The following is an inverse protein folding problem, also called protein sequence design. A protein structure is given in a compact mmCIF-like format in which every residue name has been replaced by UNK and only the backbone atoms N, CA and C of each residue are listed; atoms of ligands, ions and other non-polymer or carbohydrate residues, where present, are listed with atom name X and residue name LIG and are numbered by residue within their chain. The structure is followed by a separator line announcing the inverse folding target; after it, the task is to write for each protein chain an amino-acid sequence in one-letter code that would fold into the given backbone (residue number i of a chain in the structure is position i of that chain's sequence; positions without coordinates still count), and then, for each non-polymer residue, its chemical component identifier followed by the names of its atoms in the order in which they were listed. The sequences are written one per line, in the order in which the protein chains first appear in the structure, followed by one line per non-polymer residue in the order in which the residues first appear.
data_IF_311247516334
#
_entry.id   IF_311247516334
#
_cell.length_a   1.000
_cell.length_b   1.000
_cell.length_c   1.000
_cell.angle_alpha   90.00
_cell.angle_beta   90.00
_cell.angle_gamma   90.00
#
_symmetry.space_group_name_H-M   'P 1'
#
loop_
_entity.id
_entity.type
_entity.pdbx_description
1 polymer ?
#
# COMPACT_ATOMS: atom_id res chain seq x y z
N UNK A 1 -10.47 -2.74 -31.22
CA UNK A 1 -10.27 -2.63 -30.11
C UNK A 1 -8.44 -1.68 -29.86
N UNK A 2 -8.36 -0.95 -28.93
CA UNK A 2 -7.39 0.13 -28.98
C UNK A 2 -6.46 -0.60 -28.49
N UNK A 3 -5.13 -0.79 -29.57
CA UNK A 3 -3.93 -1.44 -28.89
C UNK A 3 -3.31 -1.29 -27.95
N UNK A 4 -3.32 0.14 -27.02
CA UNK A 4 -2.96 0.11 -26.00
C UNK A 4 -3.89 -0.66 -25.36
N UNK A 5 -5.17 -0.90 -25.04
CA UNK A 5 -5.57 -1.52 -24.07
C UNK A 5 -5.36 -2.82 -24.58
N UNK A 6 -5.40 -3.57 -25.70
CA UNK A 6 -5.15 -4.55 -25.93
C UNK A 6 -3.78 -5.02 -25.08
N UNK A 7 -3.02 -4.53 -25.22
CA UNK A 7 -1.32 -4.76 -24.79
C UNK A 7 -1.33 -4.73 -23.17
N UNK A 8 -2.27 -3.98 -22.11
CA UNK A 8 -2.61 -3.70 -20.98
C UNK A 8 -3.42 -4.69 -20.30
N UNK A 9 -4.33 -5.48 -21.48
CA UNK A 9 -5.34 -6.65 -21.19
C UNK A 9 -4.13 -7.73 -21.00
N UNK A 10 -3.62 -8.14 -22.15
CA UNK A 10 -2.82 -9.30 -22.22
C UNK A 10 -2.03 -9.38 -20.77
N UNK A 11 -1.12 -8.34 -20.30
CA UNK A 11 -0.18 -8.09 -19.66
C UNK A 11 -0.92 -8.16 -18.24
N UNK A 12 -2.21 -7.74 -17.95
CA UNK A 12 -2.73 -8.29 -17.07
C UNK A 12 -3.08 -9.55 -16.76
N UNK A 13 -3.99 -10.22 -17.33
CA UNK A 13 -4.14 -11.31 -17.85
C UNK A 13 -2.66 -12.58 -17.04
N UNK A 14 -1.53 -12.22 -17.76
CA UNK A 14 -0.37 -12.84 -17.90
C UNK A 14 -0.02 -12.56 -15.97
N UNK A 15 -0.26 -11.49 -15.65
CA UNK A 15 0.06 -11.27 -13.96
C UNK A 15 -1.08 -11.97 -13.18
N UNK A 16 -2.35 -11.95 -14.09
CA UNK A 16 -3.20 -12.76 -13.18
C UNK A 16 -3.34 -14.84 -12.75
N UNK A 17 -1.92 -14.59 -13.09
CA UNK A 17 -1.49 -16.56 -13.12
C UNK A 17 -1.19 -16.43 -12.18
N UNK A 18 -1.69 -17.20 -11.22
CA UNK A 18 -1.08 -17.97 -10.02
C UNK A 18 -0.14 -18.56 -9.64
N UNK A 19 0.15 -19.62 -11.07
CA UNK A 19 1.04 -20.69 -11.11
C UNK A 19 2.69 -20.16 -10.82
N UNK A 20 2.61 -18.47 -11.34
CA UNK A 20 3.72 -17.51 -11.51
C UNK A 20 4.37 -17.18 -10.42
N UNK A 21 5.37 -17.08 -9.71
CA UNK A 21 5.75 -16.26 -8.61
C UNK A 21 5.57 -14.62 -9.36
N UNK A 22 5.64 -14.10 -8.27
CA UNK A 22 5.91 -12.45 -8.62
C UNK A 22 6.90 -11.65 -9.20
N UNK A 23 7.96 -12.23 -8.62
CA UNK A 23 9.67 -11.95 -9.12
C UNK A 23 9.46 -12.39 -10.47
N UNK A 24 8.71 -13.16 -11.42
CA UNK A 24 8.58 -13.58 -12.52
C UNK A 24 8.14 -11.95 -13.13
N UNK A 25 7.61 -11.30 -13.36
CA UNK A 25 6.67 -10.40 -13.34
C UNK A 25 7.29 -8.80 -13.81
N UNK A 26 8.52 -9.01 -13.45
CA UNK A 26 9.43 -7.98 -13.62
C UNK A 26 9.84 -7.41 -14.78
N UNK A 27 9.49 -7.85 -16.11
CA UNK A 27 9.87 -7.45 -17.18
C UNK A 27 8.33 -6.59 -17.96
N UNK A 28 7.29 -7.59 -17.60
CA UNK A 28 6.01 -7.05 -18.11
C UNK A 28 5.26 -5.99 -17.37
N UNK A 29 5.71 -5.73 -15.84
CA UNK A 29 6.15 -4.55 -15.04
C UNK A 29 6.29 -3.22 -15.74
N UNK A 30 7.59 -3.58 -16.29
CA UNK A 30 9.01 -2.18 -16.93
C UNK A 30 7.64 -1.80 -18.09
N UNK A 31 7.62 -3.33 -19.34
CA UNK A 31 6.86 -2.94 -20.23
C UNK A 31 5.41 -2.14 -20.21
N UNK A 32 4.48 -2.42 -18.95
CA UNK A 32 3.66 -1.71 -18.78
C UNK A 32 3.77 -0.06 -18.02
N UNK A 33 4.60 -0.34 -16.92
CA UNK A 33 5.56 1.02 -16.66
C UNK A 33 5.55 2.06 -17.80
N UNK A 34 6.69 1.67 -18.91
CA UNK A 34 6.70 2.27 -20.23
C UNK A 34 5.77 2.65 -20.93
N UNK A 35 5.03 2.10 -21.20
CA UNK A 35 3.60 2.09 -22.01
C UNK A 35 2.51 3.41 -21.31
N UNK A 36 2.54 3.10 -19.75
CA UNK A 36 1.51 4.01 -19.43
C UNK A 36 2.26 5.67 -19.28
N UNK A 37 3.88 5.73 -19.26
CA UNK A 37 4.56 6.83 -19.29
C UNK A 37 4.24 7.71 -20.40
N UNK A 38 4.45 6.85 -21.88
CA UNK A 38 4.52 7.20 -23.32
C UNK A 38 2.99 7.24 -23.31
N UNK A 39 2.53 7.06 -22.76
CA UNK A 39 0.61 7.42 -23.44
C UNK A 39 0.47 8.54 -22.70
N UNK A 40 0.44 8.71 -21.68
CA UNK A 40 0.59 10.39 -20.71
C UNK A 40 1.38 11.25 -21.50
N UNK A 41 2.66 11.12 -21.60
CA UNK A 41 3.49 12.29 -22.49
C UNK A 41 3.04 12.60 -23.35
N UNK A 42 2.19 11.29 -24.10
CA UNK A 42 1.50 12.28 -25.58
C UNK A 42 0.45 12.46 -25.11
N UNK A 43 -0.72 12.76 -24.51
CA UNK A 43 -1.75 13.69 -23.74
C UNK A 43 -1.01 14.39 -23.14
N UNK A 44 -0.23 15.17 -22.02
CA UNK A 44 0.11 15.68 -21.67
C UNK A 44 2.19 15.84 -21.21
N UNK A 45 1.88 16.55 -22.63
CA UNK A 45 3.42 16.57 -22.84
C UNK A 45 4.27 17.70 -21.51
N UNK A 46 3.36 18.13 -20.58
CA UNK A 46 4.04 19.33 -19.95
C UNK A 46 4.09 18.34 -18.55
N UNK A 47 3.53 16.85 -18.49
CA UNK A 47 3.88 16.23 -17.53
C UNK A 47 5.50 15.89 -17.33
N UNK A 48 5.98 16.72 -16.93
CA UNK A 48 7.98 16.58 -16.71
C UNK A 48 8.02 16.82 -15.95
N UNK A 49 9.20 16.29 -15.02
CA UNK A 49 9.78 16.58 -13.67
C UNK A 49 10.12 17.98 -13.52
N UNK A 50 9.14 18.49 -12.91
CA UNK A 50 9.14 19.90 -12.34
C UNK A 50 9.52 20.02 -10.98
N UNK A 51 9.88 21.14 -9.89
CA UNK A 51 10.34 21.37 -8.38
C UNK A 51 8.90 21.11 -7.99
N UNK A 52 7.91 21.28 -8.31
CA UNK A 52 6.81 21.96 -7.19
C UNK A 52 6.19 20.21 -7.19
N UNK A 53 6.18 19.48 -8.13
CA UNK A 53 5.96 17.90 -8.71
C UNK A 53 6.73 16.93 -7.75
N UNK A 54 7.78 17.68 -6.84
CA UNK A 54 8.54 16.77 -6.14
C UNK A 54 8.51 16.59 -5.18
N UNK A 55 8.06 17.60 -4.30
CA UNK A 55 7.98 18.26 -2.47
C UNK A 55 6.61 17.36 -1.98
N UNK A 56 6.54 16.27 -1.12
CA UNK A 56 5.44 15.81 -0.98
C UNK A 56 4.59 16.98 0.15
N UNK A 57 3.37 16.54 -0.09
CA UNK A 57 2.20 17.51 0.57
C UNK A 57 2.10 17.15 2.42
N UNK A 58 2.40 17.73 3.48
CA UNK A 58 2.09 17.32 4.18
C UNK A 58 0.50 17.84 4.83
N UNK A 59 -0.48 16.43 5.14
CA UNK A 59 -1.64 16.84 5.69
C UNK A 59 -1.63 16.42 6.61
N UNK A 60 -3.21 16.45 7.80
CA UNK A 60 -3.21 15.68 9.06
C UNK A 60 -3.43 14.60 9.71
N UNK A 61 -2.74 13.94 8.80
CA UNK A 61 -2.90 12.72 8.86
C UNK A 61 -1.35 11.60 8.41
N UNK A 62 -0.64 12.57 8.27
CA UNK A 62 0.44 12.24 7.29
C UNK A 62 0.99 12.87 5.87
N UNK A 63 1.98 12.49 4.94
CA UNK A 63 2.20 12.63 3.98
C UNK A 63 1.85 12.26 2.82
N UNK A 64 1.57 13.04 1.79
CA UNK A 64 1.04 12.24 0.76
C UNK A 64 2.38 12.79 -0.22
N UNK A 65 3.04 11.55 -1.30
CA UNK A 65 3.98 11.73 -2.14
C UNK A 65 3.46 12.61 -3.54
N UNK A 66 4.55 13.94 -3.88
CA UNK A 66 4.28 14.13 -5.01
C UNK A 66 3.54 13.50 -6.26
N UNK A 67 2.99 14.07 -7.58
CA UNK A 67 2.65 13.37 -8.65
C UNK A 67 4.04 13.02 -9.53
N UNK A 68 4.62 13.27 -9.30
CA UNK A 68 5.90 12.91 -9.73
C UNK A 68 6.72 11.65 -9.27
N UNK A 69 6.52 11.61 -7.96
CA UNK A 69 7.34 10.51 -6.82
C UNK A 69 6.13 9.06 -7.09
N UNK A 70 4.93 9.51 -6.71
CA UNK A 70 3.81 8.83 -7.20
C UNK A 70 4.08 8.26 -8.82
N UNK A 71 4.09 8.54 -9.82
CA UNK A 71 4.24 8.30 -11.48
C UNK A 71 5.72 7.06 -11.12
N UNK A 72 6.66 6.94 -9.92
CA UNK A 72 7.71 6.43 -9.93
C UNK A 72 7.40 4.95 -8.82
N UNK A 73 6.35 5.16 -8.36
CA UNK A 73 5.86 3.76 -7.55
C UNK A 73 5.61 2.52 -8.39
N UNK A 74 5.01 2.79 -9.38
CA UNK A 74 4.57 1.44 -10.29
C UNK A 74 6.58 0.75 -10.88
N UNK A 75 7.26 1.41 -10.66
CA UNK A 75 8.86 0.52 -10.81
C UNK A 75 9.27 0.37 -9.80
N UNK A 76 8.28 -0.08 -8.67
CA UNK A 76 8.34 -1.23 -7.96
C UNK A 76 7.75 -2.32 -8.57
N UNK A 77 7.97 -3.18 -8.93
CA UNK A 77 7.57 -4.14 -9.92
C UNK A 77 6.93 -5.47 -8.72
N UNK A 78 7.38 -5.58 -7.84
CA UNK A 78 6.80 -6.87 -7.25
C UNK A 78 5.77 -6.49 -6.92
N UNK A 79 5.63 -5.42 -6.10
CA UNK A 79 4.78 -4.64 -5.16
C UNK A 79 3.65 -4.62 -6.08
N UNK A 80 3.86 -3.40 -7.29
CA UNK A 80 2.83 -3.45 -8.28
C UNK A 80 2.25 -4.66 -9.04
N UNK A 81 2.71 -5.84 -8.98
CA UNK A 81 2.25 -7.11 -9.44
C UNK A 81 1.60 -7.94 -8.66
N UNK A 82 1.73 -7.65 -7.14
CA UNK A 82 1.41 -8.29 -5.99
C UNK A 82 -0.12 -7.63 -6.00
N UNK A 83 0.21 -5.89 -5.69
CA UNK A 83 -1.44 -5.25 -5.92
C UNK A 83 -2.13 -5.75 -6.92
N UNK A 84 -1.74 -5.57 -8.34
CA UNK A 84 -3.18 -5.89 -9.31
C UNK A 84 -3.46 -7.25 -8.87
N UNK A 85 -2.77 -8.26 -8.80
CA UNK A 85 -3.06 -10.11 -8.73
C UNK A 85 -4.09 -9.84 -7.48
N UNK A 86 -3.77 -9.27 -6.57
CA UNK A 86 -4.56 -9.32 -5.16
C UNK A 86 -5.74 -8.70 -5.34
N UNK A 87 -6.04 -8.12 -6.20
CA UNK A 87 -7.31 -6.72 -6.54
C UNK A 87 -7.86 -7.71 -7.43
N UNK A 88 -7.09 -7.94 -8.37
CA UNK A 88 -8.06 -9.06 -9.81
C UNK A 88 -8.88 -10.26 -8.75
N UNK A 89 -7.95 -10.82 -7.60
CA UNK A 89 -8.43 -11.83 -6.87
C UNK A 89 -9.64 -11.56 -5.66
N UNK A 90 -9.25 -10.42 -5.24
CA UNK A 90 -10.55 -9.83 -4.68
C UNK A 90 -11.99 -9.46 -5.50
N UNK A 91 -11.80 -9.16 -6.26
CA UNK A 91 -12.72 -8.46 -7.55
C UNK A 91 -13.30 -10.14 -7.94
N UNK A 92 -12.86 -10.64 -8.62
CA UNK A 92 -13.51 -12.26 -8.62
C UNK A 92 -14.00 -12.92 -7.68
N UNK A 93 -13.43 -13.18 -6.42
CA UNK A 93 -14.41 -13.36 -5.17
C UNK A 93 -15.73 -12.77 -5.13
N UNK A 94 -15.59 -11.19 -5.35
CA UNK A 94 -16.71 -10.82 -5.09
C UNK A 94 -17.77 -10.67 -6.26
N UNK A 95 -17.62 -10.64 -7.14
CA UNK A 95 -18.03 -11.19 -8.78
C UNK A 95 -18.25 -12.92 -8.49
N UNK A 96 -18.21 -13.69 -8.18
CA UNK A 96 -18.22 -14.75 -7.48
C UNK A 96 -19.94 -15.15 -6.49
N UNK A 97 -20.24 -14.11 -5.91
CA UNK A 97 -21.25 -14.08 -5.10
C UNK A 97 -22.48 -13.47 -6.17
N UNK A 98 -22.40 -13.32 -7.56
CA UNK A 98 -23.72 -13.19 -8.08
C UNK A 98 -23.81 -11.52 -8.07
N UNK A 99 -23.22 -10.46 -7.74
CA UNK A 99 -24.06 -9.21 -7.48
C UNK A 99 -24.89 -8.59 -8.76
N UNK A 100 -25.76 -8.36 -8.11
CA UNK A 100 -27.02 -7.99 -9.61
C UNK A 100 -26.66 -6.18 -9.93
N UNK A 101 -25.02 -5.75 -9.83
CA UNK A 101 -24.96 -4.36 -10.08
C UNK A 101 -23.50 -4.49 -10.16
N UNK A 102 -22.46 -3.95 -10.93
CA UNK A 102 -21.56 -3.91 -10.84
C UNK A 102 -20.65 -3.88 -9.98
N UNK A 103 -19.63 -4.11 -9.21
CA UNK A 103 -19.01 -3.98 -8.16
C UNK A 103 -18.38 -2.60 -8.49
N UNK A 104 -18.29 -2.12 -7.33
CA UNK A 104 -17.72 -0.51 -7.21
C UNK A 104 -16.17 -0.50 -6.03
N UNK A 105 -15.56 0.00 -6.98
CA UNK A 105 -14.18 -0.10 -6.36
C UNK A 105 -13.81 1.65 -5.96
N UNK A 106 -13.43 1.59 -4.47
CA UNK A 106 -12.72 3.21 -4.30
C UNK A 106 -11.29 2.65 -4.12
N UNK A 107 -10.34 3.51 -5.12
CA UNK A 107 -9.11 3.94 -5.01
C UNK A 107 -8.44 5.17 -4.38
N UNK A 108 -7.60 5.11 -3.45
CA UNK A 108 -6.81 6.21 -2.71
C UNK A 108 -5.85 6.57 -2.32
N UNK A 109 -5.22 7.46 -3.42
CA UNK A 109 -3.59 8.25 -4.02
C UNK A 109 -3.63 7.32 -5.37
N UNK A 110 -4.48 7.02 -5.89
CA UNK A 110 -4.14 7.06 -7.67
C UNK A 110 -2.57 7.03 -8.40
N UNK A 111 -2.30 8.29 -7.91
CA UNK A 111 -1.32 8.82 -8.90
C UNK A 111 -1.77 9.28 -9.88
N UNK A 112 -0.89 9.27 -11.01
CA UNK A 112 -1.10 10.31 -12.20
C UNK A 112 -1.16 9.13 -13.11
N UNK A 113 -0.51 7.68 -13.13
CA UNK A 113 -0.53 7.15 -13.79
C UNK A 113 -1.89 6.13 -13.64
N UNK A 114 -2.78 5.82 -12.23
CA UNK A 114 -3.44 4.57 -12.12
C UNK A 114 -2.96 3.56 -12.00
N UNK A 115 -2.21 3.29 -11.77
CA UNK A 115 -0.79 2.10 -12.45
C UNK A 115 -2.02 0.72 -11.66
N UNK A 116 -2.83 0.88 -11.02
CA UNK A 116 -3.16 -0.34 -10.26
C UNK A 116 -4.65 -0.68 -10.48
N UNK A 117 -5.36 0.48 -11.02
CA UNK A 117 -6.77 0.33 -11.54
C UNK A 117 -6.95 0.27 -12.67
N UNK A 118 -5.96 1.05 -13.83
CA UNK A 118 -6.13 0.86 -15.05
C UNK A 118 -6.10 -1.13 -15.09
N UNK A 119 -5.02 -2.06 -15.02
CA UNK A 119 -5.24 -3.41 -15.30
C UNK A 119 -6.90 -3.92 -14.48
N UNK A 120 -6.93 -3.29 -13.75
CA UNK A 120 -8.54 -3.93 -13.13
C UNK A 120 -9.83 -3.52 -14.48
N UNK A 121 -9.59 -2.11 -14.80
CA UNK A 121 -10.46 -1.74 -16.01
C UNK A 121 -10.12 -2.24 -17.05
N UNK A 122 -9.00 -2.34 -17.42
CA UNK A 122 -8.56 -3.31 -18.70
C UNK A 122 -8.98 -4.93 -18.69
N UNK A 123 -9.75 -5.56 -18.30
CA UNK A 123 -9.63 -6.93 -17.35
C UNK A 123 -11.29 -7.02 -17.25
N UNK A 124 -11.47 -6.12 -16.57
CA UNK A 124 -13.49 -6.28 -16.13
C UNK A 124 -14.15 -5.67 -17.02
N UNK A 125 -15.43 -5.64 -17.45
CA UNK A 125 -16.35 -5.05 -17.61
C UNK A 125 -17.06 -3.73 -17.14
N UNK A 126 -17.63 -2.64 -18.19
CA UNK A 126 -18.42 -1.64 -16.83
C UNK A 126 -19.88 -2.57 -16.70
N UNK A 127 -19.83 -3.57 -16.98
CA UNK A 127 -20.98 -4.64 -16.19
C UNK A 127 -20.36 -5.06 -14.93
N UNK A 128 -19.06 -5.10 -15.06
CA UNK A 128 -18.54 -6.40 -13.95
C UNK A 128 -17.99 -5.24 -12.90
N UNK A 129 -16.94 -4.20 -13.32
CA UNK A 129 -16.34 -3.04 -12.16
C UNK A 129 -16.55 -1.80 -12.58
N UNK A 130 -17.29 -1.15 -11.60
CA UNK A 130 -16.90 0.30 -11.75
C UNK A 130 -15.61 1.09 -10.38
N UNK A 131 -15.06 1.74 -10.66
CA UNK A 131 -14.02 2.73 -10.08
C UNK A 131 -14.35 4.13 -9.51
N UNK A 132 -13.82 4.39 -8.65
CA UNK A 132 -14.22 6.10 -7.98
C UNK A 132 -12.39 6.27 -7.57
N UNK A 133 -12.17 7.14 -8.33
CA UNK A 133 -10.30 7.42 -7.52
C UNK A 133 -10.12 8.90 -7.01
N UNK A 134 -9.40 8.82 -5.59
CA UNK A 134 -9.30 9.45 -4.99
C UNK A 134 -7.63 10.01 -4.74
N UNK A 135 -7.28 11.27 -5.09
CA UNK A 135 -5.86 11.93 -5.17
C UNK A 135 -5.82 12.98 -4.60
N UNK A 136 -4.50 13.41 -3.63
CA UNK A 136 -5.14 14.76 -3.47
C UNK A 136 -4.59 15.88 -4.37
N UNK A 137 -3.44 15.33 -5.03
CA UNK A 137 -3.17 16.43 -6.29
C UNK A 137 -4.31 16.49 -7.52
N UNK A 138 -4.78 17.37 -7.67
CA UNK A 138 -5.64 17.78 -9.07
C UNK A 138 -4.87 17.34 -10.32
N UNK A 139 -3.28 17.45 -10.21
CA UNK A 139 -2.41 17.22 -11.54
C UNK A 139 -2.42 16.02 -12.31
N UNK A 140 -2.09 15.07 -10.82
CA UNK A 140 -2.61 13.19 -10.60
C UNK A 140 -4.26 13.08 -10.80
N UNK A 141 -5.32 13.85 -10.81
CA UNK A 141 -6.41 13.73 -11.25
C UNK A 141 -6.77 13.26 -13.04
N UNK A 142 -6.11 14.87 -13.12
CA UNK A 142 -5.82 15.67 -14.30
C UNK A 142 -5.15 14.33 -15.44
N UNK A 143 -4.14 14.08 -15.19
CA UNK A 143 -3.33 12.24 -16.06
C UNK A 143 -3.46 11.74 -15.61
N UNK A 144 -4.49 11.29 -15.07
CA UNK A 144 -5.48 10.22 -14.78
C UNK A 144 -6.75 10.22 -16.10
N UNK A 145 -7.08 10.82 -15.47
CA UNK A 145 -8.26 11.29 -16.45
C UNK A 145 -7.47 11.09 -18.08
N UNK A 146 -6.95 11.56 -18.82
CA UNK A 146 -6.81 11.82 -19.75
C UNK A 146 -5.88 10.56 -20.21
N UNK A 147 -5.42 9.83 -19.17
CA UNK A 147 -4.86 8.31 -19.27
C UNK A 147 -6.21 7.67 -19.65
N UNK A 148 -6.92 7.61 -18.90
CA UNK A 148 -7.98 6.85 -18.95
C UNK A 148 -9.01 7.06 -20.19
N UNK A 149 -9.21 8.16 -20.94
CA UNK A 149 -9.43 8.29 -21.93
C UNK A 149 -8.80 8.22 -23.66
N UNK A 150 -7.48 8.03 -23.55
CA UNK A 150 -6.40 7.44 -24.40
C UNK A 150 -6.42 6.37 -23.92
N UNK A 151 -6.54 5.36 -23.52
CA UNK A 151 -6.66 3.90 -23.26
C UNK A 151 -8.51 3.59 -23.83
N UNK A 152 -9.06 4.15 -23.53
CA UNK A 152 -10.72 4.26 -23.62
C UNK A 152 -11.39 3.31 -22.45
N UNK A 153 -11.07 3.66 -21.27
CA UNK A 153 -11.87 3.09 -20.21
C UNK A 153 -12.31 4.03 -19.48
N UNK A 154 -12.92 5.36 -20.00
CA UNK A 154 -13.79 6.25 -19.18
C UNK A 154 -15.26 5.57 -18.87
N UNK A 155 -16.23 4.57 -19.68
CA UNK A 155 -16.71 3.72 -19.62
C UNK A 155 -17.20 3.38 -17.80
N UNK A 156 -15.93 3.27 -17.47
CA UNK A 156 -16.07 2.26 -15.90
C UNK A 156 -15.59 3.36 -15.02
N UNK A 157 -15.68 4.28 -15.32
CA UNK A 157 -15.01 5.02 -13.99
C UNK A 157 -16.20 6.54 -13.42
N UNK A 158 -16.53 5.77 -12.30
CA UNK A 158 -17.91 6.55 -11.82
C UNK A 158 -17.50 7.45 -11.21
N UNK A 159 -16.18 8.19 -10.97
CA UNK A 159 -15.75 9.73 -10.21
C UNK A 159 -14.44 9.52 -9.92
N UNK A 160 -13.91 10.65 -10.61
CA UNK A 160 -12.23 10.99 -10.05
C UNK A 160 -12.24 12.79 -8.88
N UNK A 161 -11.77 12.21 -8.00
CA UNK A 161 -12.32 13.35 -7.13
C UNK A 161 -11.08 13.67 -6.48
N UNK A 162 -10.90 15.40 -6.49
CA UNK A 162 -9.50 15.45 -6.16
C UNK A 162 -9.97 15.75 -4.72
N UNK A 163 -8.56 15.20 -3.81
CA UNK A 163 -9.15 15.90 -2.24
C UNK A 163 -8.28 14.49 -1.59
N UNK A 164 -8.37 14.91 -0.10
CA UNK A 164 -8.24 13.99 1.22
C UNK A 164 -8.50 13.17 1.54
N UNK A 165 -7.96 11.62 1.09
CA UNK A 165 -8.84 10.26 1.05
C UNK A 165 -9.74 9.84 2.48
N UNK A 166 -9.19 11.07 3.64
CA UNK A 166 -9.41 10.51 4.98
C UNK A 166 -10.98 11.45 5.58
N UNK A 167 -10.98 12.55 4.10
CA UNK A 167 -12.17 13.43 4.77
C UNK A 167 -13.35 13.41 3.55
N UNK A 168 -12.63 12.94 1.99
CA UNK A 168 -14.06 12.56 1.27
C UNK A 168 -14.82 11.62 1.72
N UNK A 169 -16.29 12.00 1.40
CA UNK A 169 -17.18 11.30 1.57
C UNK A 169 -17.67 11.11 -0.27
N UNK A 170 -17.82 9.97 -0.52
CA UNK A 170 -18.46 9.43 -1.82
C UNK A 170 -19.93 9.18 -1.49
N UNK A 171 -20.97 9.60 -2.60
CA UNK A 171 -22.25 9.80 -2.66
C UNK A 171 -23.02 8.55 -3.24
N UNK A 172 -22.15 7.07 -2.78
CA UNK A 172 -22.39 5.66 -3.01
C UNK A 172 -21.31 4.74 -2.14
N UNK A 173 -22.28 3.79 -1.97
CA UNK A 173 -21.28 2.72 -1.25
C UNK A 173 -20.62 1.79 -2.37
N UNK A 174 -19.20 1.33 -1.82
CA UNK A 174 -18.76 0.66 -2.56
C UNK A 174 -17.98 -0.69 -1.40
N UNK A 175 -17.84 -1.72 -2.87
CA UNK A 175 -17.65 -2.81 -2.07
C UNK A 175 -16.46 -3.03 -2.01
N UNK A 176 -15.04 -2.41 -2.37
CA UNK A 176 -13.78 -2.53 -2.24
C UNK A 176 -12.85 -1.64 -2.47
N UNK A 177 -11.70 -1.03 -1.18
CA UNK A 177 -11.58 0.20 -1.11
C UNK A 177 -10.04 -0.25 -1.04
N UNK A 178 -9.44 -0.53 -1.82
CA UNK A 178 -8.09 0.09 -2.15
C UNK A 178 -7.16 1.29 -1.73
N UNK A 179 -5.77 1.09 -1.15
CA UNK A 179 -5.07 1.80 -0.76
C UNK A 179 -3.57 1.71 -0.96
N UNK A 180 -2.77 2.20 -1.59
CA UNK A 180 -1.21 1.90 -1.23
C UNK A 180 -0.35 3.06 -1.25
N UNK A 181 -0.82 3.80 0.57
CA UNK A 181 -0.57 5.66 0.86
C UNK A 181 0.54 4.94 1.88
N UNK A 182 1.10 4.22 2.08
CA UNK A 182 2.13 3.75 2.87
C UNK A 182 3.71 3.71 2.78
N UNK A 183 4.41 3.97 3.84
CA UNK A 183 6.03 3.19 3.84
C UNK A 183 5.84 1.92 4.91
N UNK A 184 6.96 1.28 4.67
CA UNK A 184 6.91 0.38 5.77
C UNK A 184 6.84 1.01 7.42
N UNK A 185 6.61 -0.37 8.00
CA UNK A 185 6.10 0.14 9.27
C UNK A 185 4.39 0.70 9.57
N UNK A 186 3.97 1.20 8.56
CA UNK A 186 2.85 2.29 8.39
C UNK A 186 3.38 3.87 9.07
N UNK A 187 4.55 4.44 8.54
CA UNK A 187 5.15 5.21 8.66
C UNK A 187 4.98 6.66 7.39
N UNK A 188 4.85 7.60 8.17
CA UNK A 188 5.36 8.97 7.81
C UNK A 188 3.65 8.78 6.57
N UNK A 189 3.05 8.13 5.90
CA UNK A 189 1.62 8.38 4.61
C UNK A 189 0.91 7.97 5.69
N UNK A 190 -0.63 8.28 5.00
CA UNK A 190 -2.04 8.44 5.86
C UNK A 190 -2.40 6.71 5.85
N UNK A 191 -1.82 5.62 5.32
CA UNK A 191 -3.08 4.05 5.07
C UNK A 191 -3.43 4.13 6.23
N UNK A 192 -3.16 4.22 7.24
CA UNK A 192 -4.19 4.08 8.91
C UNK A 192 -5.51 4.82 9.01
N UNK A 193 -4.96 6.25 8.56
CA UNK A 193 -6.26 6.97 8.71
C UNK A 193 -7.23 6.65 7.19
N UNK A 194 -7.08 6.40 6.10
CA UNK A 194 -7.42 6.13 4.87
C UNK A 194 -8.48 5.10 5.27
N UNK A 195 -7.57 3.58 5.65
CA UNK A 195 -8.33 2.49 5.94
C UNK A 195 -9.64 3.05 6.58
N UNK A 196 -9.29 3.17 7.97
CA UNK A 196 -10.76 3.79 9.35
C UNK A 196 -11.20 4.81 8.46
N UNK A 197 -11.05 5.61 7.62
CA UNK A 197 -11.76 6.63 6.93
C UNK A 197 -13.04 5.74 6.00
N UNK A 198 -12.68 4.89 4.96
CA UNK A 198 -13.42 3.96 4.49
C UNK A 198 -13.99 2.93 5.12
N UNK A 199 -13.55 2.14 6.36
CA UNK A 199 -14.78 1.23 6.87
C UNK A 199 -15.65 2.03 7.85
N UNK A 200 -15.52 3.35 8.03
CA UNK A 200 -16.13 3.88 8.83
C UNK A 200 -17.52 4.42 7.69
N UNK A 201 -16.80 4.65 6.58
CA UNK A 201 -17.98 4.93 5.83
C UNK A 201 -18.67 4.15 4.97
N UNK A 202 -18.37 3.01 4.67
CA UNK A 202 -18.84 2.04 4.53
C UNK A 202 -18.24 0.61 5.49
N UNK A 203 -18.86 -0.03 6.08
CA UNK A 203 -18.58 -0.90 7.54
C UNK A 203 -18.43 -2.58 6.40
N UNK A 204 -18.93 -2.00 5.32
CA UNK A 204 -18.87 -3.58 4.57
C UNK A 204 -17.83 -3.97 3.53
N UNK A 205 -17.13 -2.49 3.40
CA UNK A 205 -16.35 -2.64 2.36
C UNK A 205 -15.26 -3.96 2.75
N UNK A 206 -14.74 -4.20 1.55
CA UNK A 206 -13.27 -5.30 1.64
C UNK A 206 -12.00 -4.57 1.67
N UNK A 207 -11.34 -4.24 2.31
CA UNK A 207 -9.39 -3.32 2.36
C UNK A 207 -8.81 -4.23 1.84
N UNK A 208 -8.19 -3.87 0.73
CA UNK A 208 -6.80 -3.87 -0.28
C UNK A 208 -6.17 -3.03 0.05
N UNK A 209 -5.01 -3.07 0.77
CA UNK A 209 -4.70 -4.33 1.61
C UNK A 209 -5.43 -5.16 2.33
N UNK A 210 -5.79 -6.38 2.89
CA UNK A 210 -6.88 -6.77 3.72
C UNK A 210 -6.18 -6.84 4.70
N UNK A 211 -4.71 -7.04 5.11
CA UNK A 211 -3.86 -7.28 5.99
C UNK A 211 -2.67 -6.61 6.04
N UNK A 212 -2.21 -5.34 6.75
CA UNK A 212 -0.66 -4.68 7.10
C UNK A 212 -0.61 -5.54 8.51
N UNK A 213 0.78 -6.47 8.42
CA UNK A 213 1.31 -6.91 9.74
C UNK A 213 2.31 -6.44 9.74
N UNK A 214 2.49 -5.49 10.90
CA UNK A 214 4.13 -5.12 11.77
C UNK A 214 4.76 -5.72 12.63
N UNK A 215 5.70 -6.44 13.10
CA UNK A 215 6.22 -7.65 13.51
C UNK A 215 7.50 -7.22 14.44
N UNK A 216 7.89 -7.14 15.71
CA UNK A 216 8.92 -7.01 16.06
C UNK A 216 9.87 -8.28 15.83
N UNK A 217 11.30 -8.08 15.49
CA UNK A 217 12.21 -8.91 14.99
C UNK A 217 13.38 -8.61 15.39
N UNK A 218 14.29 -9.51 15.91
CA UNK A 218 15.33 -8.84 16.28
C UNK A 218 16.60 -10.07 14.89
N UNK A 219 17.36 -8.89 14.41
CA UNK A 219 17.87 -9.13 13.30
C UNK A 219 19.30 -8.95 13.44
N UNK A 220 20.22 -9.72 12.46
CA UNK A 220 21.90 -9.00 12.46
C UNK A 220 21.90 -8.19 11.00
N UNK A 221 21.88 -7.04 11.76
CA UNK A 221 22.31 -5.93 10.74
C UNK A 221 23.46 -6.46 9.55
N UNK A 222 24.79 -6.89 10.28
CA UNK A 222 26.12 -6.88 8.99
C UNK A 222 25.89 -8.35 8.59
N UNK A 223 24.95 -9.25 8.94
CA UNK A 223 24.44 -10.42 8.29
C UNK A 223 23.35 -9.99 7.45
N UNK A 224 22.23 -9.24 7.40
CA UNK A 224 21.24 -8.26 6.30
C UNK A 224 21.60 -7.94 5.54
N UNK A 225 22.86 -7.26 5.39
CA UNK A 225 23.84 -6.28 4.27
C UNK A 225 24.58 -7.21 3.23
N UNK A 226 24.69 -8.76 3.47
CA UNK A 226 25.85 -9.21 2.78
C UNK A 226 25.09 -9.87 1.77
N UNK A 227 25.70 -9.89 0.34
CA UNK A 227 24.96 -10.30 -0.59
C UNK A 227 25.92 -11.05 -1.27
N UNK A 228 25.04 -12.43 -0.81
CA UNK A 228 25.92 -13.89 -1.27
C UNK A 228 24.63 -14.82 -1.49
N UNK A 229 24.68 -15.92 -2.58
CA UNK A 229 23.73 -16.68 -2.74
C UNK A 229 23.59 -17.47 -1.97
N UNK A 230 21.92 -17.91 -1.53
CA UNK A 230 21.29 -18.33 -0.75
C UNK A 230 21.66 -18.51 0.59
N UNK A 231 21.66 -16.98 1.10
CA UNK A 231 21.86 -16.34 2.20
C UNK A 231 20.59 -16.80 3.05
N UNK A 232 21.28 -17.27 4.19
CA UNK A 232 20.37 -17.92 5.95
C UNK A 232 20.34 -16.52 6.25
N UNK A 233 18.96 -16.03 6.65
CA UNK A 233 19.11 -15.31 7.69
C UNK A 233 18.50 -15.66 8.85
N UNK A 234 19.44 -15.69 9.86
CA UNK A 234 19.37 -16.09 11.27
C UNK A 234 18.30 -14.51 11.89
N UNK A 235 17.07 -15.27 12.16
CA UNK A 235 15.96 -13.82 12.73
C UNK A 235 15.62 -14.70 14.30
N UNK A 236 15.15 -13.74 14.88
CA UNK A 236 14.49 -13.88 16.17
C UNK A 236 13.14 -13.20 16.52
N UNK A 237 12.13 -13.94 15.81
CA UNK A 237 10.66 -13.74 15.92
C UNK A 237 10.21 -13.14 17.39
N UNK A 238 9.90 -11.52 17.56
CA UNK A 238 9.27 -11.55 18.89
C UNK A 238 7.95 -11.77 19.15
N UNK A 239 6.93 -11.17 18.24
CA UNK A 239 5.72 -11.09 17.19
C UNK A 239 4.97 -9.80 17.00
N UNK A 240 3.77 -9.96 16.56
CA UNK A 240 3.34 -8.89 15.97
C UNK A 240 3.07 -7.64 17.11
N UNK A 241 3.54 -6.68 16.79
CA UNK A 241 3.42 -5.17 17.09
C UNK A 241 1.67 -4.79 16.72
N UNK A 242 1.68 -4.57 15.50
CA UNK A 242 0.70 -3.93 15.19
C UNK A 242 -0.23 -4.66 14.11
N UNK A 243 -1.46 -4.76 13.70
CA UNK A 243 -1.89 -5.10 12.24
C UNK A 243 -2.95 -4.16 11.88
N UNK A 244 -3.33 -3.62 10.70
CA UNK A 244 -4.16 -2.75 10.48
C UNK A 244 -4.64 -3.64 9.30
N UNK A 245 -5.87 -3.87 9.90
CA UNK A 245 -7.14 -5.02 8.57
C UNK A 245 -8.57 -4.36 9.14
N UNK A 246 -9.85 -4.30 8.58
CA UNK A 246 -10.69 -4.30 8.59
C UNK A 246 -11.23 -3.84 9.68
N UNK A 247 -10.97 -5.01 10.55
CA UNK A 247 -11.37 -5.02 12.44
C UNK A 247 -10.54 -4.22 13.00
N UNK A 248 -9.45 -3.97 13.21
CA UNK A 248 -8.97 -2.77 13.75
C UNK A 248 -8.91 -1.70 13.34
N UNK A 249 -9.36 -1.31 11.89
CA UNK A 249 -9.57 -0.17 11.38
C UNK A 249 -11.11 0.46 11.64
N UNK A 250 -12.03 -0.45 12.56
CA UNK A 250 -13.09 0.24 12.85
C UNK A 250 -13.18 0.20 14.41
N UNK A 251 -12.75 -0.98 14.98
CA UNK A 251 -12.80 -1.20 16.41
C UNK A 251 -11.87 -0.46 17.48
N UNK A 252 -10.38 -0.38 16.81
CA UNK A 252 -9.73 0.42 18.21
C UNK A 252 -10.09 1.80 18.15
N UNK A 253 -9.90 1.74 19.38
CA UNK A 253 -10.33 3.47 19.89
C UNK A 253 -9.29 4.11 19.75
N UNK A 254 -9.01 5.44 19.32
CA UNK A 254 -7.69 6.40 19.56
C UNK A 254 -8.00 7.11 21.18
N UNK A 255 -6.58 7.09 21.34
CA UNK A 255 -6.72 7.65 23.03
C UNK A 255 -5.23 8.28 22.52
N UNK A 256 -5.72 9.59 23.28
CA UNK A 256 -4.44 11.07 23.35
C UNK A 256 -3.57 11.22 21.68
N UNK A 257 -4.44 10.55 20.99
CA UNK A 257 -3.52 10.35 19.14
C UNK A 257 -3.11 8.93 19.13
N UNK A 258 -2.99 8.22 19.54
CA UNK A 258 -3.09 6.73 19.37
C UNK A 258 -3.89 5.68 19.32
N UNK A 259 -3.51 4.67 18.65
CA UNK A 259 -4.16 3.66 18.58
C UNK A 259 -3.29 2.51 19.17
N UNK A 260 -3.60 1.59 20.39
CA UNK A 260 -3.05 0.40 21.38
C UNK A 260 -2.51 -0.40 20.26
N UNK A 261 -1.53 -1.07 20.28
CA UNK A 261 -0.24 -1.41 20.08
C UNK A 261 0.14 -2.88 21.18
N UNK A 262 0.97 -4.10 20.52
CA UNK A 262 1.33 -4.77 21.66
C UNK A 262 2.50 -4.53 22.77
N UNK A 263 2.42 -5.09 23.49
CA UNK A 263 3.47 -5.13 25.00
C UNK A 263 4.16 -6.89 24.65
N UNK A 264 5.35 -6.52 24.34
CA UNK A 264 6.52 -7.36 23.96
C UNK A 264 7.81 -7.54 24.89
N UNK A 265 8.14 -8.92 25.41
CA UNK A 265 9.38 -9.03 26.38
C UNK A 265 10.45 -9.56 24.96
N UNK A 266 11.85 -8.98 25.80
CA UNK A 266 12.89 -9.23 25.10
C UNK A 266 13.55 -10.67 24.97
N UNK A 267 13.63 -11.35 24.67
CA UNK A 267 14.02 -12.45 24.98
C UNK A 267 15.72 -12.41 25.20
N UNK A 268 16.12 -13.80 25.65
CA UNK A 268 17.42 -14.24 25.43
C UNK A 268 18.41 -14.00 24.24
N UNK A 269 19.60 -13.25 23.65
CA UNK A 269 19.51 -13.11 22.51
C UNK A 269 21.02 -13.05 22.27
N UNK A 270 21.87 -13.00 21.25
CA UNK A 270 23.56 -12.26 21.38
C UNK A 270 23.29 -11.07 21.25
N UNK A 271 24.03 -9.86 21.18
CA UNK A 271 23.88 -8.68 21.22
C UNK A 271 24.32 -8.13 19.87
N UNK A 272 24.73 -9.03 18.79
CA UNK A 272 24.79 -8.60 17.12
C UNK A 272 23.40 -8.23 16.66
N UNK A 273 22.20 -9.16 17.50
CA UNK A 273 20.62 -8.70 16.93
C UNK A 273 19.83 -7.76 17.44
N UNK A 274 20.05 -6.83 15.90
CA UNK A 274 19.11 -5.21 16.81
C UNK A 274 17.69 -5.71 16.43
N UNK A 275 16.57 -4.71 17.52
CA UNK A 275 15.58 -5.19 17.04
C UNK A 275 14.89 -4.06 16.31
N UNK A 276 14.23 -4.90 15.61
CA UNK A 276 13.74 -4.24 14.04
C UNK A 276 12.31 -4.39 14.16
N UNK A 277 11.84 -4.02 13.43
CA UNK A 277 10.35 -3.64 12.61
C UNK A 277 10.36 -4.73 11.16
N UNK A 278 9.27 -5.39 11.48
CA UNK A 278 9.29 -6.00 9.53
C UNK A 278 7.57 -6.13 9.30
N UNK A 279 7.43 -5.55 7.90
CA UNK A 279 6.50 -5.22 7.93
C UNK A 279 6.08 -6.41 6.40
N UNK A 280 4.46 -7.07 6.51
CA UNK A 280 4.06 -7.94 5.21
C UNK A 280 3.06 -7.25 5.26
N UNK A 281 2.78 -7.46 3.96
CA UNK A 281 1.44 -6.94 3.42
C UNK A 281 0.78 -8.22 2.36
N UNK A 282 -0.35 -8.30 3.21
CA UNK A 282 -1.53 -9.13 2.27
C UNK A 282 -2.60 -8.13 1.70
N UNK A 283 -2.09 -8.75 0.48
CA UNK A 283 -3.09 -8.17 -0.31
C UNK A 283 -4.35 -8.57 -0.52
N UNK A 284 -4.70 -10.24 -0.85
CA UNK A 284 -6.00 -10.77 -0.65
C UNK A 284 -5.79 -11.89 -0.74
N UNK A 285 -6.21 -13.29 -0.23
CA UNK A 285 -6.14 -14.54 -0.42
C UNK A 285 -4.88 -14.86 -0.65
N UNK A 286 -4.08 -14.39 -0.03
CA UNK A 286 -2.23 -15.53 0.47
C UNK A 286 -1.61 -14.39 -0.78
N UNK A 287 -1.70 -13.43 -1.56
CA UNK A 287 -0.87 -12.52 -2.18
C UNK A 287 -0.11 -11.74 -0.85
N UNK A 288 0.62 -11.74 -0.57
CA UNK A 288 1.39 -11.07 0.27
C UNK A 288 3.00 -10.71 -0.12
N UNK A 289 2.95 -8.90 0.07
CA UNK A 289 4.45 -9.19 0.49
C UNK A 289 5.33 -9.01 1.34
N UNK A 290 6.38 -9.84 1.19
CA UNK A 290 7.28 -10.56 2.61
C UNK A 290 8.39 -9.64 2.40
N UNK A 291 8.94 -9.81 3.61
CA UNK A 291 10.26 -8.77 3.81
C UNK A 291 11.22 -8.88 3.01
N UNK A 292 11.71 -7.27 2.45
CA UNK A 292 12.48 -7.24 1.38
C UNK A 292 11.87 -7.00 -0.15
N UNK A 293 10.48 -7.51 -0.60
CA UNK A 293 9.83 -7.61 -1.68
C UNK A 293 9.73 -6.55 -2.21
N UNK A 294 9.36 -5.28 -1.54
CA UNK A 294 9.44 -4.33 -1.97
C UNK A 294 9.85 -2.88 -0.77
N UNK A 295 9.97 -1.80 -1.01
CA UNK A 295 10.68 -0.54 -0.03
C UNK A 295 9.56 -0.36 1.06
N UNK A 296 7.77 -0.75 0.26
CA UNK A 296 7.15 -0.69 1.70
C UNK A 296 7.18 -1.72 2.67
N UNK A 297 7.80 -2.85 2.13
CA UNK A 297 7.81 -4.08 3.61
C UNK A 297 9.58 -4.70 3.63
N UNK A 298 10.58 -3.57 2.94
CA UNK A 298 11.79 -3.64 4.02
C UNK A 298 12.21 -3.34 5.37
N UNK A 299 12.49 -4.21 6.28
CA UNK A 299 12.83 -4.28 7.41
C UNK A 299 13.51 -2.53 7.56
N UNK A 300 12.99 -2.27 9.16
CA UNK A 300 13.41 -0.89 9.98
C UNK A 300 14.24 -1.38 11.27
N UNK A 301 15.37 -1.30 11.75
CA UNK A 301 16.10 -0.64 12.95
C UNK A 301 15.46 0.05 13.49
N UNK A 302 15.08 -0.57 14.75
CA UNK A 302 14.73 0.58 15.90
C UNK A 302 15.69 1.32 16.26
N UNK A 303 15.56 2.85 16.23
CA UNK A 303 16.20 3.75 16.85
C UNK A 303 16.42 3.26 18.27
N UNK A 304 17.06 2.14 19.11
CA UNK A 304 17.52 2.46 20.22
C UNK A 304 19.23 2.08 20.28
N UNK A 305 19.88 2.38 21.59
CA UNK A 305 20.50 1.84 21.41
C UNK A 305 21.19 0.78 21.94
N UNK A 306 21.82 -0.45 21.86
CA UNK A 306 21.82 -1.83 21.86
C UNK A 306 21.79 -2.10 23.47
N UNK A 307 22.80 -1.37 23.98
CA UNK A 307 22.96 -1.44 25.48
C UNK A 307 22.08 -0.91 26.26
N UNK A 308 20.97 -0.72 25.96
CA UNK A 308 19.68 0.26 26.64
C UNK A 308 18.11 -0.97 26.49
N UNK A 309 18.59 -2.20 25.92
CA UNK A 309 17.67 -3.12 25.29
C UNK A 309 18.46 -4.64 26.27
N UNK A 310 17.76 -5.34 27.38
CA UNK A 310 18.06 -6.15 27.90
C UNK A 310 17.24 -7.36 27.96
N UNK A 311 17.58 -8.69 27.88
CA UNK A 311 16.92 -10.21 28.01
C UNK A 311 15.81 -9.37 28.71
N UNK A 312 14.62 -9.85 28.77
CA UNK A 312 13.35 -9.86 30.44
C UNK A 312 12.66 -8.09 30.29
N UNK A 313 13.50 -7.11 29.33
CA UNK A 313 12.76 -6.31 29.22
C UNK A 313 10.98 -5.88 28.13
N UNK A 314 10.68 -4.99 28.53
CA UNK A 314 9.27 -4.98 27.92
C UNK A 314 9.41 -3.77 27.32
N UNK A 315 9.02 -3.99 26.43
CA UNK A 315 8.49 -2.69 25.20
C UNK A 315 7.32 -2.58 24.95
N UNK A 316 6.52 -1.46 25.06
CA UNK A 316 5.43 -1.41 24.91
C UNK A 316 5.34 -0.37 23.83
N UNK A 317 4.24 -0.53 22.90
CA UNK A 317 3.65 -0.18 21.73
C UNK A 317 2.14 0.35 21.48
N UNK A 318 2.86 1.87 20.93
CA UNK A 318 1.32 2.33 20.28
C UNK A 318 1.83 2.96 18.81
N UNK A 319 0.74 3.08 17.99
CA UNK A 319 0.55 3.62 16.65
C UNK A 319 -0.34 5.01 16.81
N UNK A 320 1.03 6.32 16.87
CA UNK A 320 0.48 7.33 16.45
C UNK A 320 0.07 7.77 15.57
N UNK A 321 -1.24 8.11 15.59
CA UNK A 321 -2.11 8.38 14.47
C UNK A 321 -1.98 10.46 14.24
N UNK A 322 -2.15 10.99 13.39
CA UNK A 322 -1.24 12.48 13.17
C UNK A 322 -0.52 13.04 11.39
N UNK A 323 0.03 13.57 11.48
CA UNK A 323 0.66 14.51 10.60
C UNK A 323 2.00 13.32 10.63
N UNK A 324 2.47 13.05 11.48
CA UNK A 324 3.84 12.37 11.24
C UNK A 324 3.25 10.84 12.37
N UNK A 325 2.71 10.06 10.94
CA UNK A 325 2.37 8.76 11.89
C UNK A 325 3.59 7.86 11.96
N UNK A 326 3.66 7.21 13.42
CA UNK A 326 4.41 5.90 13.57
C UNK A 326 4.19 4.92 14.45
N UNK A 327 5.03 3.96 14.52
CA UNK A 327 4.68 3.28 16.12
C UNK A 327 5.72 3.37 16.90
N UNK A 328 4.78 4.01 17.97
CA UNK A 328 5.89 4.22 19.28
C UNK A 328 6.26 3.67 20.29
N UNK A 329 6.87 3.25 21.10
CA UNK A 329 7.23 2.66 22.06
C UNK A 329 8.16 2.86 23.10
N UNK A 330 8.19 2.29 24.05
CA UNK A 330 8.54 2.69 25.30
C UNK A 330 9.25 1.33 26.29
N UNK A 331 9.90 1.97 27.00
CA UNK A 331 10.59 0.66 27.71
C UNK A 331 10.56 0.50 29.08
N UNK A 332 10.06 -1.17 29.49
CA UNK A 332 9.82 -0.56 31.30
C UNK A 332 9.28 0.50 31.75
N UNK A 333 8.35 0.94 31.22
CA UNK A 333 7.50 2.13 31.61
C UNK A 333 8.32 3.61 31.38
N UNK A 334 9.52 3.89 31.26
CA UNK A 334 10.25 4.70 31.26
C UNK A 334 9.27 6.07 30.21
N UNK A 335 9.10 7.15 31.20
CA UNK A 335 8.13 8.27 30.16
C UNK A 335 8.91 8.67 28.84
N UNK A 336 8.34 8.33 27.64
CA UNK A 336 8.66 9.08 26.45
C UNK A 336 9.62 10.63 27.12
N UNK A 337 10.84 10.38 26.59
CA UNK A 337 11.48 11.79 26.42
C UNK A 337 11.09 12.21 25.07
#
# INVERSE_FOLDING_TARGET
MNEILSTISEITDTIADSDRPLSSFQLEIMDYSLLLRRTLLAERSEFIKQRELSVSSIIDSGAALSPWKAASVVDDRIRTAAFIRGCIKAIEFALDKNPKRPLHLVEAGCGPLGALVIPLLARFSSDELEVSVIDLHQESIDSFCRLIEAVGLSDRIRQAVCGDATQVRLDSDFDLALSETMCAALTTEPQVSIARAFVRENPETTLLPESIRVNLTLMNWAAELEEFPHKVLDRIEIGQIFELNRKSALELEEIDGCLPAARLTIPEHDPVFLPSVTTEVEIFNGVVLSNYDSEISAPMQLPVNPKDLKPGDEIQFRYRMGDTPWIEWTINDSELA
#
